data_IF_728762773154
#
_entry.id   IF_728762773154
#
_cell.length_a   1.000
_cell.length_b   1.000
_cell.length_c   1.000
_cell.angle_alpha   90.00
_cell.angle_beta   90.00
_cell.angle_gamma   90.00
#
_symmetry.space_group_name_H-M   'P 1'
#
loop_
_entity.id
_entity.type
_entity.pdbx_description
1 polymer ?
#
# COMPACT_ATOMS: atom_id res chain seq x y z
N UNK A 1 20.77 -22.66 -0.74
CA UNK A 1 19.97 -21.89 -0.21
C UNK A 1 19.08 -22.63 0.52
N UNK A 2 18.79 -21.91 1.92
CA UNK A 2 18.21 -22.92 3.13
C UNK A 2 16.66 -22.05 2.82
N UNK A 3 15.98 -22.91 2.30
CA UNK A 3 14.27 -22.94 1.81
C UNK A 3 13.56 -21.78 3.08
N UNK A 4 13.91 -21.89 4.08
CA UNK A 4 13.13 -20.76 4.80
C UNK A 4 13.68 -19.82 4.61
N UNK A 5 14.97 -18.96 3.59
CA UNK A 5 15.40 -17.83 3.62
C UNK A 5 14.59 -17.19 2.32
N UNK A 6 14.54 -18.22 1.34
CA UNK A 6 13.89 -18.21 -0.34
C UNK A 6 12.46 -18.04 -0.10
N UNK A 7 11.83 -18.52 0.96
CA UNK A 7 10.42 -18.40 1.68
C UNK A 7 9.88 -16.91 1.54
N UNK A 8 11.08 -16.80 2.49
CA UNK A 8 11.10 -14.82 3.39
C UNK A 8 11.10 -13.91 2.74
N UNK A 9 12.26 -14.36 1.24
CA UNK A 9 12.57 -13.49 0.17
C UNK A 9 11.57 -13.41 -0.90
N UNK A 10 11.22 -14.42 -1.29
CA UNK A 10 9.40 -14.33 -2.01
C UNK A 10 8.29 -13.93 -1.59
N UNK A 11 7.90 -14.10 -0.46
CA UNK A 11 6.86 -13.69 0.52
C UNK A 11 6.85 -12.05 0.50
N UNK A 12 8.00 -11.24 0.76
CA UNK A 12 8.75 -9.99 0.97
C UNK A 12 8.37 -9.27 -0.69
N UNK A 13 9.10 -10.09 -2.26
CA UNK A 13 8.58 -9.63 -3.35
C UNK A 13 7.19 -9.42 -3.68
N UNK A 14 6.25 -10.62 -2.89
CA UNK A 14 4.89 -10.54 -3.23
C UNK A 14 4.51 -9.64 -2.62
N UNK A 15 4.20 -8.98 -1.58
CA UNK A 15 4.43 -7.83 -0.52
C UNK A 15 4.30 -6.44 -1.26
N UNK A 16 5.54 -6.32 -2.14
CA UNK A 16 5.93 -5.32 -2.79
C UNK A 16 4.96 -5.14 -3.69
N UNK A 17 5.07 -6.50 -4.48
CA UNK A 17 4.51 -6.30 -5.73
C UNK A 17 2.43 -5.73 -5.59
N UNK A 18 2.24 -6.54 -4.48
CA UNK A 18 0.58 -5.99 -4.09
C UNK A 18 0.56 -4.48 -4.05
N UNK A 19 2.01 -4.20 -3.01
CA UNK A 19 1.33 -2.48 -2.70
C UNK A 19 1.14 -1.56 -3.98
N UNK A 20 2.24 -2.55 -5.29
CA UNK A 20 2.69 -1.46 -5.77
C UNK A 20 1.39 -1.56 -6.85
N UNK A 21 0.38 -2.71 -7.12
CA UNK A 21 -0.71 -2.64 -7.74
C UNK A 21 -2.14 -1.34 -7.32
N UNK A 22 -1.56 -1.91 -6.23
CA UNK A 22 -3.06 -1.28 -4.55
C UNK A 22 -2.74 0.25 -5.09
N UNK A 23 -1.54 1.02 -5.14
CA UNK A 23 -0.96 2.53 -5.63
C UNK A 23 -1.29 2.66 -6.59
N UNK A 24 -1.19 1.95 -7.86
CA UNK A 24 -1.44 2.21 -9.11
C UNK A 24 -3.02 2.08 -9.57
N UNK A 25 -3.89 1.21 -8.73
CA UNK A 25 -5.64 1.36 -8.99
C UNK A 25 -6.37 2.69 -8.34
N UNK A 26 -5.57 2.98 -7.05
CA UNK A 26 -5.70 3.80 -6.21
C UNK A 26 -5.69 5.29 -6.74
N UNK A 27 -3.96 5.66 -7.61
CA UNK A 27 -4.15 6.55 -8.48
C UNK A 27 -4.60 6.58 -9.68
N UNK A 28 -5.60 5.70 -10.37
CA UNK A 28 -6.14 5.51 -11.17
C UNK A 28 -7.73 6.45 -11.21
N UNK A 29 -8.41 5.81 -9.70
CA UNK A 29 -9.02 6.16 -9.47
C UNK A 29 -9.21 8.05 -9.35
N UNK A 30 -8.02 8.07 -8.45
CA UNK A 30 -7.69 9.62 -8.43
C UNK A 30 -7.94 10.39 -9.43
N UNK A 31 -7.00 9.84 -10.80
CA UNK A 31 -7.67 10.35 -12.22
C UNK A 31 -8.94 10.02 -12.62
N UNK A 32 -9.26 9.49 -12.50
CA UNK A 32 -10.68 9.22 -13.11
C UNK A 32 -11.60 10.18 -12.40
N UNK A 33 -11.26 10.33 -11.16
CA UNK A 33 -12.25 11.87 -10.21
C UNK A 33 -12.00 13.43 -10.85
N UNK A 34 -10.80 13.26 -11.94
CA UNK A 34 -10.02 14.55 -11.52
C UNK A 34 -9.44 14.86 -10.56
N UNK A 35 -8.98 14.43 -9.45
CA UNK A 35 -8.09 14.77 -8.38
C UNK A 35 -6.89 14.51 -8.78
N UNK A 36 -6.28 13.86 -9.65
CA UNK A 36 -4.89 14.42 -10.28
C UNK A 36 -5.34 14.45 -11.88
N UNK A 37 -4.07 15.40 -11.87
CA UNK A 37 -4.35 15.79 -13.72
C UNK A 37 -3.11 15.35 -14.28
N UNK A 38 -2.23 13.61 -13.33
CA UNK A 38 -1.47 13.27 -14.11
C UNK A 38 -1.95 11.78 -14.26
N UNK A 39 -1.84 11.60 -15.36
CA UNK A 39 -1.87 10.01 -15.64
C UNK A 39 -1.24 8.95 -14.81
N UNK A 40 -1.79 7.90 -14.08
CA UNK A 40 -0.97 7.37 -13.25
C UNK A 40 -0.07 6.21 -13.95
N UNK A 41 0.59 5.86 -13.68
CA UNK A 41 2.35 5.44 -14.26
C UNK A 41 2.42 4.14 -13.20
N UNK A 42 2.84 3.14 -13.42
CA UNK A 42 3.72 2.10 -12.61
C UNK A 42 5.11 2.78 -11.75
N UNK A 43 5.51 3.03 -13.07
CA UNK A 43 6.89 4.15 -12.35
C UNK A 43 6.78 4.57 -11.24
N UNK A 44 5.96 5.86 -11.29
CA UNK A 44 5.98 6.50 -10.55
C UNK A 44 5.33 5.81 -8.53
N UNK A 45 4.48 4.89 -9.00
CA UNK A 45 4.42 4.09 -7.81
C UNK A 45 5.80 3.62 -6.83
N UNK A 46 6.92 3.07 -7.65
CA UNK A 46 8.33 2.48 -7.20
C UNK A 46 8.46 3.51 -5.87
N UNK A 47 8.74 4.18 -5.86
CA UNK A 47 8.87 5.27 -4.95
C UNK A 47 7.70 4.99 -3.47
N UNK A 48 6.74 5.34 -3.71
CA UNK A 48 5.81 4.68 -3.00
C UNK A 48 5.36 3.53 -2.03
N UNK A 49 6.09 2.26 -3.22
CA UNK A 49 5.85 1.05 -2.97
C UNK A 49 7.29 0.98 -1.99
N UNK A 50 8.06 1.29 -2.04
CA UNK A 50 9.72 1.10 -1.43
C UNK A 50 9.36 2.10 0.02
N UNK A 51 9.09 3.07 -0.07
CA UNK A 51 7.94 3.84 1.09
C UNK A 51 7.50 3.12 2.19
N UNK A 52 6.29 1.97 1.41
CA UNK A 52 5.57 1.62 2.33
C UNK A 52 6.23 0.50 2.75
N UNK A 53 7.41 -0.37 2.46
CA UNK A 53 7.71 -1.47 2.51
C UNK A 53 8.86 -0.90 3.95
N UNK A 54 9.48 0.09 3.98
CA UNK A 54 10.20 0.76 4.16
C UNK A 54 9.90 0.96 6.26
N UNK A 55 7.87 1.73 5.85
CA UNK A 55 7.95 1.91 6.64
C UNK A 55 6.80 0.60 7.40
N UNK A 56 6.71 -0.47 6.80
CA UNK A 56 6.19 -1.89 7.70
C UNK A 56 7.00 -2.48 8.22
N UNK A 57 8.32 -2.32 7.82
CA UNK A 57 9.59 -2.99 8.59
C UNK A 57 9.83 -2.08 10.57
N UNK A 58 9.82 -0.38 10.45
CA UNK A 58 9.58 0.31 11.58
C UNK A 58 8.50 -0.11 12.17
N UNK A 59 6.81 -0.81 11.65
CA UNK A 59 5.87 -0.89 12.40
C UNK A 59 5.69 -2.21 12.74
N UNK A 60 6.55 -3.28 12.50
CA UNK A 60 6.60 -4.84 13.07
C UNK A 60 7.24 -4.80 14.04
N UNK A 61 8.29 -4.00 14.68
CA UNK A 61 9.10 -4.26 15.95
C UNK A 61 8.30 -3.89 16.89
N UNK A 62 6.88 -3.51 17.03
CA UNK A 62 6.40 -3.74 18.33
C UNK A 62 5.23 -4.09 18.03
N UNK A 63 5.09 -5.40 19.01
CA UNK A 63 3.63 -5.94 18.88
C UNK A 63 2.37 -6.07 18.92
N UNK A 64 2.31 -4.86 19.82
CA UNK A 64 0.88 -4.09 20.63
C UNK A 64 1.02 -2.38 19.56
N UNK A 65 1.68 -2.43 18.55
CA UNK A 65 1.66 -1.35 17.52
C UNK A 65 1.15 -1.80 16.40
N UNK A 66 1.22 -3.11 16.40
CA UNK A 66 0.70 -3.70 14.80
C UNK A 66 -0.75 -4.02 14.71
N UNK A 67 -1.59 -4.13 16.21
CA UNK A 67 -3.21 -4.16 15.71
C UNK A 67 -3.39 -2.26 15.52
N UNK A 68 -3.09 -1.37 15.99
CA UNK A 68 -3.25 -0.02 16.19
C UNK A 68 -3.05 0.80 14.93
N UNK A 69 -1.67 0.32 14.04
CA UNK A 69 -1.04 0.34 12.53
C UNK A 69 -2.23 -0.57 11.51
N UNK A 70 -2.55 -1.81 11.70
CA UNK A 70 -3.65 -2.27 10.98
C UNK A 70 -5.24 -1.75 10.94
N UNK A 71 -5.74 -1.28 12.11
CA UNK A 71 -6.98 -0.67 12.34
C UNK A 71 -6.59 0.77 11.50
N UNK A 72 -5.40 1.71 11.72
CA UNK A 72 -5.37 2.81 11.09
C UNK A 72 -5.31 2.85 9.78
N UNK A 73 -4.46 1.47 8.97
CA UNK A 73 -4.86 1.04 7.27
C UNK A 73 -6.15 1.33 7.08
N UNK A 74 -6.83 0.24 7.67
CA UNK A 74 -8.38 -0.17 7.37
C UNK A 74 -9.16 1.38 7.44
N UNK A 75 -8.71 1.87 8.60
CA UNK A 75 -9.46 3.10 9.03
C UNK A 75 -9.28 4.55 7.47
N UNK A 76 -8.06 4.31 7.03
CA UNK A 76 -7.60 5.09 6.06
C UNK A 76 -8.01 4.67 4.70
N UNK A 77 -8.50 3.72 4.49
CA UNK A 77 -8.87 3.03 3.18
C UNK A 77 -10.02 2.85 3.08
N UNK A 78 -11.17 2.80 4.45
CA UNK A 78 -12.50 3.15 4.48
C UNK A 78 -12.44 4.38 4.65
N UNK A 79 -12.00 5.26 4.80
CA UNK A 79 -12.29 6.49 4.86
C UNK A 79 -12.50 7.15 3.26
N UNK A 80 -11.48 6.57 2.70
CA UNK A 80 -11.25 6.73 1.13
C UNK A 80 -12.60 6.37 0.35
N UNK A 81 -12.91 5.18 0.49
CA UNK A 81 -13.94 4.51 -0.09
C UNK A 81 -15.38 5.23 0.06
N UNK A 82 -15.43 5.48 1.68
CA UNK A 82 -16.56 6.30 2.02
C UNK A 82 -16.74 7.95 1.36
N UNK A 83 -15.90 8.62 1.15
CA UNK A 83 -15.49 9.60 0.65
C UNK A 83 -15.69 9.75 -0.77
N UNK A 84 -15.67 8.79 -1.42
CA UNK A 84 -15.35 8.65 -2.88
C UNK A 84 -16.55 7.66 -3.33
N UNK A 85 -17.69 6.74 -2.32
CA UNK A 85 -19.03 6.24 -2.94
C UNK A 85 -20.06 6.97 -2.61
N UNK A 86 -20.02 7.49 -1.54
CA UNK A 86 -20.66 8.16 -0.74
C UNK A 86 -20.89 10.05 -0.80
N UNK A 87 -20.32 10.48 -0.17
CA UNK A 87 -20.28 11.49 -0.28
C UNK A 87 -19.97 12.64 -1.63
N UNK A 88 -19.51 11.87 -2.77
CA UNK A 88 -19.73 12.61 -4.30
C UNK A 88 -19.93 11.42 -4.87
#
# INVERSE_FOLDING_TARGET
MNINVCKKILNSVLFFIAFMIVAFVINTFLFKFSFSKTAPSIYDNISGALGGAIASIFFVKDDTKKLGIYLLIILIILAIVVYFFVLN
#
